data_IF_702174081827
#
_entry.id   IF_702174081827
#
_cell.length_a   1.000
_cell.length_b   1.000
_cell.length_c   1.000
_cell.angle_alpha   90.00
_cell.angle_beta   90.00
_cell.angle_gamma   90.00
#
_symmetry.space_group_name_H-M   'P 1'
#
loop_
_entity.id
_entity.type
_entity.pdbx_description
1 polymer ?
#
# COMPACT_ATOMS: atom_id res chain seq x y z
N UNK A 1 9.88 8.49 8.63
CA UNK A 1 8.45 9.79 8.30
C UNK A 1 8.84 9.48 6.95
N UNK A 2 7.64 10.13 6.01
CA UNK A 2 7.69 10.48 4.51
C UNK A 2 7.17 11.71 4.29
N UNK A 3 8.14 12.44 3.40
CA UNK A 3 7.85 13.86 3.10
C UNK A 3 8.00 14.35 1.69
N UNK A 4 6.77 14.28 0.78
CA UNK A 4 6.90 14.75 -0.26
C UNK A 4 6.55 16.28 -0.54
N UNK A 5 7.72 16.86 -1.19
CA UNK A 5 7.40 18.01 -1.29
C UNK A 5 7.60 18.54 -3.04
N UNK A 6 6.39 19.05 -3.15
CA UNK A 6 6.11 19.51 -4.55
C UNK A 6 6.19 18.59 -5.89
N UNK A 7 5.57 17.62 -5.56
CA UNK A 7 6.08 16.41 -6.50
C UNK A 7 4.80 16.96 -7.72
N UNK A 8 5.77 16.47 -8.99
CA UNK A 8 4.69 16.86 -10.14
C UNK A 8 5.48 15.25 -10.80
N UNK A 9 4.64 14.84 -11.47
CA UNK A 9 4.42 14.08 -12.76
C UNK A 9 3.84 14.29 -14.15
N UNK A 10 4.84 14.10 -15.13
CA UNK A 10 4.35 14.75 -16.36
C UNK A 10 4.68 13.46 -17.39
N UNK A 11 3.70 12.89 -18.33
CA UNK A 11 4.00 12.42 -19.99
C UNK A 11 3.42 13.27 -20.67
N UNK A 12 4.82 13.48 -21.22
CA UNK A 12 4.02 14.71 -22.66
C UNK A 12 3.52 15.58 -22.08
N UNK A 13 2.47 15.79 -23.01
CA UNK A 13 2.13 17.09 -22.13
C UNK A 13 0.58 17.02 -21.50
N UNK A 14 0.89 15.64 -20.68
CA UNK A 14 -0.02 15.35 -19.58
C UNK A 14 0.09 15.56 -18.67
N UNK A 15 -0.24 16.13 -17.71
CA UNK A 15 0.16 16.05 -15.97
C UNK A 15 -0.80 15.31 -14.86
N UNK A 16 -0.36 14.20 -14.62
CA UNK A 16 -0.86 13.28 -13.96
C UNK A 16 -0.99 13.48 -12.40
N UNK A 17 0.16 13.95 -11.85
CA UNK A 17 0.38 14.53 -10.60
C UNK A 17 0.74 15.62 -10.85
N UNK A 18 0.38 16.54 -9.65
CA UNK A 18 0.49 18.40 -9.84
C UNK A 18 1.13 18.85 -8.92
N UNK A 19 2.12 18.97 -8.33
CA UNK A 19 2.24 20.03 -7.38
C UNK A 19 1.82 19.46 -5.63
N UNK A 20 1.85 17.94 -5.50
CA UNK A 20 1.49 17.37 -4.66
C UNK A 20 2.37 17.59 -3.25
N UNK A 21 2.39 18.00 -2.02
CA UNK A 21 3.01 18.02 -0.87
C UNK A 21 2.28 17.75 0.29
N UNK A 22 2.86 16.48 0.59
CA UNK A 22 2.06 16.01 2.24
C UNK A 22 3.37 15.19 3.39
N UNK A 23 2.92 15.46 4.40
CA UNK A 23 3.97 14.56 5.24
C UNK A 23 3.24 13.43 6.08
N UNK A 24 3.55 11.97 5.96
CA UNK A 24 3.39 11.22 6.70
C UNK A 24 4.00 10.42 7.81
N UNK A 25 3.19 10.63 9.08
CA UNK A 25 4.26 10.11 10.25
C UNK A 25 4.51 9.02 10.24
N UNK A 26 5.71 8.31 10.82
CA UNK A 26 6.14 6.99 11.02
C UNK A 26 4.92 6.61 11.69
N UNK A 27 4.77 5.15 11.72
CA UNK A 27 4.29 4.39 12.64
C UNK A 27 2.64 4.57 12.06
N UNK A 28 2.13 5.18 11.03
CA UNK A 28 1.15 5.47 10.75
C UNK A 28 0.44 4.71 9.34
N UNK A 29 -0.98 4.92 9.35
CA UNK A 29 -1.66 4.31 7.90
C UNK A 29 -2.22 5.91 7.35
N UNK A 30 -1.47 5.91 6.01
CA UNK A 30 -1.84 6.85 5.29
C UNK A 30 -2.58 6.25 3.95
N UNK A 31 -4.21 6.60 4.20
CA UNK A 31 -4.71 6.62 2.92
C UNK A 31 -5.19 7.63 1.90
N UNK A 32 -4.47 7.09 1.09
CA UNK A 32 -5.01 8.17 -0.66
C UNK A 32 -6.09 7.77 -1.39
N UNK A 33 -7.32 8.64 -1.75
CA UNK A 33 -8.46 8.07 -2.29
C UNK A 33 -8.41 9.03 -3.33
N UNK A 34 -9.54 8.54 -4.13
CA UNK A 34 -9.81 9.28 -5.36
C UNK A 34 -10.52 8.61 -6.74
N UNK A 35 -10.91 9.34 -7.21
CA UNK A 35 -11.45 8.65 -8.98
C UNK A 35 -10.39 7.79 -9.75
N UNK A 36 -11.05 7.17 -10.57
CA UNK A 36 -9.37 6.47 -11.51
C UNK A 36 -9.31 7.64 -11.82
N UNK A 37 -7.55 7.49 -11.95
CA UNK A 37 -7.02 8.32 -13.22
C UNK A 37 -6.45 9.31 -11.89
N UNK A 38 -6.99 9.88 -11.17
CA UNK A 38 -6.36 11.05 -10.59
C UNK A 38 -5.07 11.05 -10.08
N UNK A 39 -4.02 10.00 -10.34
CA UNK A 39 -2.94 10.02 -10.18
C UNK A 39 -2.21 8.96 -8.72
N UNK A 40 -2.87 8.69 -7.98
CA UNK A 40 -2.40 7.46 -6.88
C UNK A 40 -2.03 6.73 -6.95
N UNK A 41 -2.11 6.02 -7.88
CA UNK A 41 -0.80 4.87 -8.31
C UNK A 41 -0.01 5.17 -8.55
N UNK A 42 -0.17 6.71 -9.40
CA UNK A 42 1.46 7.41 -9.94
C UNK A 42 2.31 7.92 -8.79
N UNK A 43 1.64 8.74 -8.23
CA UNK A 43 1.92 9.12 -6.85
C UNK A 43 2.85 7.76 -5.45
N UNK A 44 2.09 7.17 -5.52
CA UNK A 44 2.46 5.44 -4.94
C UNK A 44 3.61 5.17 -5.50
N UNK A 45 3.84 4.82 -6.86
CA UNK A 45 5.01 4.74 -7.74
C UNK A 45 6.01 5.43 -7.30
N UNK A 46 5.96 6.83 -7.26
CA UNK A 46 6.91 7.56 -6.99
C UNK A 46 7.66 7.78 -6.15
N UNK A 47 7.17 6.69 -4.59
CA UNK A 47 7.87 6.63 -3.32
C UNK A 47 8.91 5.73 -3.64
N UNK A 48 8.67 4.72 -4.09
CA UNK A 48 9.63 3.81 -4.24
C UNK A 48 10.52 3.84 -5.58
N UNK A 49 9.87 4.80 -6.31
CA UNK A 49 11.11 4.95 -7.69
C UNK A 49 11.08 4.16 -9.19
N UNK A 50 9.57 3.71 -8.81
CA UNK A 50 8.85 2.77 -9.94
C UNK A 50 8.67 3.56 -10.99
N UNK A 51 8.82 5.06 -10.72
CA UNK A 51 8.28 6.07 -11.80
C UNK A 51 8.97 7.64 -10.85
N UNK A 52 10.08 7.96 -12.08
CA UNK A 52 10.37 9.27 -11.89
C UNK A 52 10.04 10.67 -11.51
N UNK A 53 9.53 11.31 -10.60
CA UNK A 53 9.13 12.49 -10.50
C UNK A 53 9.95 13.22 -11.82
N UNK A 54 8.60 14.21 -12.14
CA UNK A 54 9.67 15.55 -13.31
C UNK A 54 10.38 16.45 -12.70
N UNK A 55 9.38 16.84 -11.39
CA UNK A 55 9.98 17.85 -10.19
C UNK A 55 9.39 17.05 -8.64
N UNK A 56 9.85 18.21 -7.63
CA UNK A 56 9.73 17.94 -6.45
C UNK A 56 10.68 16.53 -5.66
N UNK A 57 10.69 16.69 -4.50
CA UNK A 57 11.44 15.85 -3.92
C UNK A 57 10.90 14.71 -2.98
N UNK A 58 10.85 13.63 -2.83
CA UNK A 58 10.45 12.34 -1.59
C UNK A 58 11.69 12.06 -0.88
N UNK A 59 11.08 12.39 0.66
CA UNK A 59 12.26 11.86 1.00
C UNK A 59 11.80 11.11 2.21
N UNK A 60 13.02 9.81 2.94
CA UNK A 60 12.50 8.39 3.53
C UNK A 60 13.42 8.94 4.71
N UNK A 61 12.63 9.46 6.15
CA UNK A 61 13.36 9.19 7.06
C UNK A 61 14.31 10.58 6.83
N UNK A 62 14.43 11.62 6.24
CA UNK A 62 15.05 13.00 6.02
C UNK A 62 15.69 13.11 4.97
N UNK A 63 16.03 11.45 4.48
CA UNK A 63 17.19 11.37 3.04
C UNK A 63 16.32 11.38 1.69
N UNK A 64 16.36 12.25 0.68
CA UNK A 64 16.17 11.97 -0.74
C UNK A 64 16.10 10.23 -1.21
N UNK A 65 14.91 9.91 -1.42
CA UNK A 65 15.18 8.38 -2.42
C UNK A 65 15.99 8.29 -3.35
N UNK A 66 16.52 9.16 -4.08
CA UNK A 66 17.18 9.06 -4.95
C UNK A 66 18.62 9.26 -4.92
N UNK A 67 18.86 9.24 -3.12
CA UNK A 67 20.17 9.35 -2.53
C UNK A 67 21.11 7.62 -2.52
N UNK A 68 20.44 7.19 -2.88
CA UNK A 68 20.35 5.69 -3.30
C UNK A 68 19.93 4.69 -4.20
N UNK A 69 20.87 3.63 -4.87
CA UNK A 69 20.25 3.43 -5.94
C UNK A 69 19.16 2.23 -5.92
N UNK A 70 17.98 2.40 -7.01
CA UNK A 70 17.01 2.71 -6.78
C UNK A 70 16.19 0.73 -6.68
N UNK A 71 16.86 0.08 -6.40
CA UNK A 71 17.13 -1.79 -6.26
C UNK A 71 17.13 -1.59 -4.72
N UNK A 72 18.36 -0.59 -4.34
CA UNK A 72 18.32 -0.87 -2.82
C UNK A 72 17.26 -0.19 -1.52
N UNK A 73 16.99 0.72 -2.02
CA UNK A 73 15.66 1.50 -1.84
C UNK A 73 14.22 0.69 -2.01
N UNK A 74 14.02 0.16 -3.05
CA UNK A 74 12.66 -0.99 -3.27
C UNK A 74 12.75 -2.30 -2.51
N UNK A 75 14.47 -2.63 -2.17
CA UNK A 75 14.17 -4.26 -0.82
C UNK A 75 14.26 -3.26 -0.12
N UNK A 76 14.13 -1.51 0.79
CA UNK A 76 14.10 -1.47 1.95
C UNK A 76 12.27 -0.76 2.09
N UNK A 77 11.48 -0.85 1.41
CA UNK A 77 10.31 -1.08 0.94
C UNK A 77 9.05 -1.73 0.71
N UNK A 78 8.48 -2.28 1.62
CA UNK A 78 7.70 -3.44 1.18
C UNK A 78 6.46 -3.13 -0.17
N UNK A 79 5.75 -3.79 -1.17
CA UNK A 79 5.10 -3.33 -2.18
C UNK A 79 4.05 -4.37 -2.54
N UNK A 80 3.21 -3.83 -1.88
CA UNK A 80 1.67 -5.10 -2.25
C UNK A 80 0.63 -4.54 -3.52
N UNK A 81 0.69 -4.92 -5.03
CA UNK A 81 0.82 -4.26 -5.82
C UNK A 81 -0.28 -5.36 -6.21
N UNK A 82 -1.43 -3.91 -6.99
CA UNK A 82 -2.46 -4.93 -7.55
C UNK A 82 -2.51 -5.72 -8.40
N UNK A 83 -3.56 -6.61 -7.94
CA UNK A 83 -3.57 -8.02 -9.24
C UNK A 83 -2.47 -9.30 -8.56
N UNK A 84 -2.47 -9.09 -7.39
CA UNK A 84 -1.51 -10.15 -6.39
C UNK A 84 0.47 -10.08 -6.39
N UNK A 85 0.63 -10.09 -8.24
CA UNK A 85 2.29 -9.94 -9.07
C UNK A 85 2.87 -10.90 -8.27
N UNK A 86 2.31 -12.17 -7.81
CA UNK A 86 2.69 -12.92 -7.31
C UNK A 86 3.59 -13.75 -8.83
N UNK A 87 4.66 -14.20 -8.47
CA UNK A 87 5.35 -15.22 -9.16
C UNK A 87 5.15 -16.61 -9.56
N UNK A 88 4.53 -16.44 -10.86
CA UNK A 88 4.02 -17.98 -11.19
C UNK A 88 4.50 -19.21 -11.27
N UNK A 89 6.14 -19.27 -11.43
CA UNK A 89 6.84 -19.92 -11.25
C UNK A 89 7.32 -20.70 -10.43
N UNK A 90 6.95 -19.84 -8.79
CA UNK A 90 7.29 -19.84 -7.35
C UNK A 90 6.31 -20.34 -6.41
N UNK A 91 6.72 -21.48 -5.40
CA UNK A 91 5.75 -21.20 -4.45
C UNK A 91 5.66 -20.20 -3.71
N UNK A 92 4.28 -20.51 -2.97
CA UNK A 92 3.92 -19.63 -1.81
C UNK A 92 5.40 -19.29 -1.14
N UNK A 93 5.69 -20.46 -0.45
CA UNK A 93 6.92 -20.12 0.53
C UNK A 93 8.69 -19.28 0.01
N UNK A 94 8.60 -19.38 -1.68
CA UNK A 94 9.26 -18.72 -2.43
C UNK A 94 9.01 -17.67 -2.64
N UNK A 95 8.11 -17.62 -2.79
CA UNK A 95 7.60 -15.97 -3.29
C UNK A 95 7.56 -14.86 -1.80
N UNK A 96 6.83 -15.89 -0.31
CA UNK A 96 7.76 -14.76 0.63
C UNK A 96 8.70 -14.38 0.40
N UNK A 97 10.13 -15.85 0.16
CA UNK A 97 11.64 -15.52 0.85
C UNK A 97 12.08 -14.56 -0.14
N UNK A 98 11.10 -14.12 -1.00
CA UNK A 98 12.21 -13.38 -2.77
C UNK A 98 12.94 -12.28 -2.02
N UNK A 99 12.57 -11.43 -1.06
CA UNK A 99 13.42 -10.05 -0.94
C UNK A 99 14.30 -10.26 0.36
N UNK A 100 13.52 -11.48 1.10
CA UNK A 100 15.01 -11.89 2.13
C UNK A 100 16.39 -12.41 1.38
N UNK A 101 15.81 -12.95 0.77
CA UNK A 101 17.05 -13.40 0.04
C UNK A 101 18.02 -12.76 -0.79
N UNK A 102 17.44 -11.89 -1.36
CA UNK A 102 17.96 -10.74 -1.68
C UNK A 102 18.88 -10.02 -1.05
N UNK A 103 18.45 -9.93 0.33
CA UNK A 103 19.21 -9.31 1.54
C UNK A 103 20.28 -10.37 1.62
N UNK A 104 20.49 -11.49 1.61
CA UNK A 104 20.83 -12.18 1.78
C UNK A 104 20.91 -12.72 3.43
N UNK A 105 19.89 -13.08 3.83
CA UNK A 105 19.50 -13.34 5.22
C UNK A 105 19.99 -14.99 4.93
N UNK A 106 20.16 -15.71 6.33
CA UNK A 106 20.68 -16.74 6.30
C UNK A 106 19.01 -17.65 6.02
N UNK A 107 19.73 -19.00 6.01
CA UNK A 107 18.07 -20.27 5.48
C UNK A 107 17.49 -19.52 6.37
N UNK A 108 17.87 -20.33 7.86
CA UNK A 108 16.64 -20.96 8.93
C UNK A 108 16.32 -18.83 9.08
N UNK A 109 16.71 -18.35 9.12
CA UNK A 109 16.21 -16.97 9.81
C UNK A 109 14.66 -16.60 8.55
N UNK A 110 15.38 -16.91 6.91
CA UNK A 110 14.22 -16.50 6.13
C UNK A 110 13.42 -18.09 6.63
N UNK A 111 13.24 -18.96 6.51
CA UNK A 111 12.31 -20.16 7.16
C UNK A 111 11.26 -19.80 8.11
N UNK A 112 11.85 -19.19 9.55
CA UNK A 112 11.07 -18.54 9.90
C UNK A 112 10.38 -17.90 9.79
N UNK A 113 10.92 -16.80 9.35
CA UNK A 113 10.34 -15.58 8.83
C UNK A 113 9.14 -15.51 8.18
N UNK A 114 9.39 -16.84 6.62
CA UNK A 114 8.52 -17.30 5.92
C UNK A 114 7.67 -18.02 6.91
N UNK A 115 7.16 -18.94 7.84
CA UNK A 115 6.81 -19.56 8.63
C UNK A 115 5.63 -18.69 9.74
N UNK A 116 6.23 -17.54 10.04
CA UNK A 116 5.66 -16.79 10.75
C UNK A 116 4.70 -15.90 10.16
N UNK A 117 5.03 -15.53 9.14
CA UNK A 117 3.95 -14.59 7.94
C UNK A 117 3.04 -15.70 7.57
N UNK A 118 3.28 -16.82 7.08
CA UNK A 118 2.01 -17.41 6.71
C UNK A 118 1.23 -17.95 7.51
N UNK A 119 1.51 -18.36 8.59
CA UNK A 119 1.02 -18.14 9.93
C UNK A 119 0.18 -17.27 10.67
N UNK A 120 0.67 -16.18 10.40
CA UNK A 120 -0.13 -14.91 10.54
C UNK A 120 -1.19 -14.67 10.00
N UNK A 121 -0.94 -15.08 8.49
CA UNK A 121 -2.04 -14.70 7.54
C UNK A 121 -2.81 -16.27 7.49
N UNK A 122 -3.05 -16.65 8.23
CA UNK A 122 -3.89 -18.08 8.26
C UNK A 122 -3.30 -19.07 7.18
N UNK A 123 -2.43 -18.80 6.78
CA UNK A 123 -1.65 -19.83 5.46
C UNK A 123 -0.81 -21.38 6.62
N UNK A 124 -1.37 -22.40 6.90
CA UNK A 124 -0.56 -22.96 7.34
C UNK A 124 0.78 -23.61 6.27
N UNK A 125 1.92 -22.97 7.32
CA UNK A 125 2.86 -23.70 5.99
C UNK A 125 3.20 -24.75 5.56
N UNK A 126 2.72 -25.67 6.21
CA UNK A 126 3.13 -27.36 5.44
C UNK A 126 2.36 -27.51 4.62
N UNK A 127 1.34 -27.32 4.44
CA UNK A 127 -0.26 -27.73 3.23
C UNK A 127 -0.10 -26.24 2.28
N UNK A 128 -0.03 -25.17 2.53
CA UNK A 128 0.54 -23.82 1.68
C UNK A 128 1.68 -23.48 1.28
N UNK A 129 2.74 -23.95 2.01
CA UNK A 129 4.33 -23.38 1.60
C UNK A 129 4.80 -23.99 0.26
N UNK A 130 4.59 -24.92 -0.23
CA UNK A 130 4.44 -25.68 -1.12
C UNK A 130 4.12 -25.43 -2.13
N UNK A 131 2.79 -25.03 -2.45
CA UNK A 131 1.89 -25.04 -3.58
C UNK A 131 2.13 -23.63 -4.95
N UNK A 132 1.80 -23.57 -5.72
CA UNK A 132 1.97 -22.56 -6.49
C UNK A 132 0.76 -21.60 -6.83
N UNK A 133 0.97 -20.26 -6.87
CA UNK A 133 -0.11 -19.30 -7.16
C UNK A 133 -1.37 -19.71 -8.15
N UNK A 134 -1.01 -20.53 -8.84
CA UNK A 134 -2.73 -21.53 -9.37
C UNK A 134 -3.21 -22.06 -8.52
N UNK A 135 -2.88 -22.58 -7.51
CA UNK A 135 -3.86 -23.18 -6.78
C UNK A 135 -4.02 -22.76 -5.65
N UNK A 136 -4.15 -21.44 -5.39
CA UNK A 136 -5.00 -20.77 -4.44
C UNK A 136 -5.71 -19.57 -4.77
N UNK A 137 -6.84 -19.76 -4.16
CA UNK A 137 -7.71 -18.48 -4.28
C UNK A 137 -7.06 -17.03 -4.38
N UNK A 138 -7.79 -16.10 -5.00
CA UNK A 138 -7.60 -14.90 -4.79
C UNK A 138 -7.28 -14.23 -3.63
N UNK A 139 -8.25 -14.29 -2.03
CA UNK A 139 -8.24 -14.21 -1.01
C UNK A 139 -6.56 -14.67 -0.66
N UNK A 140 -5.99 -15.98 -0.67
CA UNK A 140 -5.24 -16.39 -0.43
C UNK A 140 -3.97 -16.10 -1.10
N UNK A 141 -4.15 -15.94 -2.33
CA UNK A 141 -3.09 -14.89 -3.17
C UNK A 141 -2.60 -13.90 -2.71
N UNK A 142 -3.84 -12.92 -2.18
CA UNK A 142 -3.74 -11.32 -1.91
C UNK A 142 -2.61 -11.74 -0.40
N UNK A 143 -3.28 -11.88 0.67
CA UNK A 143 -2.28 -12.99 1.65
C UNK A 143 -0.72 -12.92 1.21
N UNK A 144 -0.37 -14.14 0.49
CA UNK A 144 0.67 -14.15 -0.06
C UNK A 144 1.51 -12.68 -0.37
N UNK A 145 0.60 -12.04 -0.94
CA UNK A 145 1.21 -10.87 -1.77
C UNK A 145 1.90 -9.97 -0.42
N UNK A 146 0.72 -9.47 0.13
CA UNK A 146 1.20 -8.68 1.48
C UNK A 146 1.97 -9.45 2.25
N UNK A 147 2.21 -10.80 2.69
CA UNK A 147 3.11 -11.60 3.64
C UNK A 147 4.49 -11.44 2.76
N UNK A 148 5.02 -11.34 1.43
CA UNK A 148 5.57 -11.24 0.96
C UNK A 148 6.60 -9.57 1.07
N UNK A 149 5.88 -8.47 0.60
CA UNK A 149 5.83 -7.48 0.97
C UNK A 149 6.21 -7.12 1.99
N UNK A 150 6.00 -7.94 3.66
CA UNK A 150 6.45 -7.55 4.73
C UNK A 150 7.20 -8.31 5.12
N UNK A 151 8.17 -9.52 4.35
CA UNK A 151 9.12 -10.63 4.25
C UNK A 151 10.25 -10.16 4.96
N UNK A 152 11.22 -8.85 4.18
CA UNK A 152 11.93 -8.09 4.80
C UNK A 152 11.86 -7.31 5.98
N UNK A 153 10.84 -6.96 6.85
CA UNK A 153 10.46 -6.13 7.88
C UNK A 153 10.78 -4.63 7.71
N UNK A 154 10.20 -4.46 6.40
CA UNK A 154 10.28 -2.81 5.97
C UNK A 154 9.38 -2.26 6.77
N UNK A 155 10.01 -0.88 7.32
CA UNK A 155 9.55 0.57 7.89
C UNK A 155 8.73 1.14 7.06
N UNK A 156 8.47 0.61 5.76
CA UNK A 156 7.50 1.42 4.69
C UNK A 156 6.64 0.72 3.98
N UNK A 157 5.23 0.67 4.08
CA UNK A 157 4.76 -0.71 3.48
C UNK A 157 3.59 0.36 2.36
N UNK A 158 4.09 0.06 1.14
CA UNK A 158 2.96 0.62 -0.14
C UNK A 158 2.19 -0.50 -0.89
N UNK A 159 1.35 -0.19 -0.82
CA UNK A 159 -0.35 -1.02 -0.97
C UNK A 159 -1.40 -0.09 -2.15
N UNK A 160 -1.32 -0.95 -3.28
CA UNK A 160 -1.99 -0.52 -4.73
C UNK A 160 -3.38 -1.19 -4.88
N UNK A 161 -4.72 -0.58 -4.04
CA UNK A 161 -5.99 -1.33 -4.22
C UNK A 161 -5.90 -3.25 -3.51
N UNK A 162 -5.41 -2.94 -2.43
CA UNK A 162 -5.01 -4.54 -2.14
C UNK A 162 -6.03 -5.21 -1.70
N UNK A 163 -7.33 -4.44 -1.71
CA UNK A 163 -8.38 -5.23 -1.16
C UNK A 163 -9.77 -4.96 -2.61
N UNK A 164 -9.30 -4.54 -3.55
CA UNK A 164 -10.36 -4.36 -4.50
C UNK A 164 -10.85 -5.74 -5.22
N UNK A 165 -10.45 -6.69 -5.11
CA UNK A 165 -11.03 -7.89 -5.79
C UNK A 165 -11.21 -9.29 -4.81
N UNK A 166 -11.71 -8.28 -3.38
CA UNK A 166 -11.97 -9.30 -2.51
C UNK A 166 -13.48 -9.37 -1.74
N UNK A 167 -13.94 -10.43 -1.73
CA UNK A 167 -15.23 -10.48 -1.48
C UNK A 167 -15.90 -9.76 -0.27
N UNK A 168 -17.10 -9.23 -0.03
CA UNK A 168 -17.04 -8.44 1.47
C UNK A 168 -16.45 -9.28 2.54
N UNK A 169 -16.78 -10.09 2.95
CA UNK A 169 -16.20 -10.76 4.41
C UNK A 169 -14.96 -11.25 4.48
N UNK A 170 -14.10 -11.55 2.95
CA UNK A 170 -12.86 -11.50 3.17
C UNK A 170 -12.11 -10.44 3.42
N UNK A 171 -12.61 -9.08 2.69
CA UNK A 171 -12.26 -7.95 2.62
C UNK A 171 -12.10 -7.24 3.77
N UNK A 172 -13.21 -7.11 4.74
CA UNK A 172 -13.34 -7.32 6.38
C UNK A 172 -12.24 -7.73 6.94
N UNK A 173 -12.00 -8.88 7.03
CA UNK A 173 -11.02 -9.85 7.63
C UNK A 173 -9.42 -9.62 7.69
N UNK A 174 -9.44 -8.92 6.14
CA UNK A 174 -8.22 -8.90 5.55
C UNK A 174 -7.54 -7.47 5.90
N UNK A 175 -8.57 -6.35 6.29
CA UNK A 175 -8.08 -4.90 6.94
C UNK A 175 -8.47 -5.22 8.62
N UNK A 176 -9.04 -5.68 9.00
CA UNK A 176 -8.78 -6.16 10.63
C UNK A 176 -7.15 -6.58 10.70
N UNK A 177 -6.57 -7.61 9.82
CA UNK A 177 -5.47 -8.17 9.67
C UNK A 177 -4.18 -7.26 9.75
N UNK A 178 -4.44 -6.43 8.39
CA UNK A 178 -3.65 -5.50 8.16
C UNK A 178 -3.65 -4.62 9.30
N UNK A 179 -4.92 -3.84 10.21
CA UNK A 179 -4.47 -3.24 11.18
C UNK A 179 -3.27 -4.03 12.62
N UNK A 180 -3.81 -4.91 12.59
CA UNK A 180 -3.22 -6.26 13.57
C UNK A 180 -1.80 -5.64 13.09
N UNK A 181 -1.06 -6.58 11.89
CA UNK A 181 0.19 -6.10 11.69
C UNK A 181 0.95 -4.58 11.61
N UNK A 182 0.10 -3.82 11.66
CA UNK A 182 0.63 -2.10 11.23
C UNK A 182 0.63 -1.96 13.00
N UNK A 183 0.25 -2.52 14.15
CA UNK A 183 0.09 -2.47 15.34
C UNK A 183 1.21 -3.05 15.98
N UNK A 184 1.51 -4.55 15.70
CA UNK A 184 2.93 -5.55 15.99
C UNK A 184 3.80 -4.74 15.51
N UNK A 185 4.03 -4.86 14.19
CA UNK A 185 5.67 -4.30 13.53
C UNK A 185 5.51 -2.62 13.69
N UNK A 186 4.69 -1.66 13.89
CA UNK A 186 5.18 -0.62 13.94
C UNK A 186 5.33 0.58 12.37
N UNK A 187 4.68 -0.37 11.20
CA UNK A 187 5.26 -0.08 10.12
C UNK A 187 4.30 1.06 9.43
N UNK A 188 4.80 1.76 8.86
CA UNK A 188 4.32 2.71 8.02
C UNK A 188 3.74 2.47 6.78
N UNK A 189 2.30 2.57 7.13
CA UNK A 189 1.51 2.20 5.22
C UNK A 189 0.87 3.48 4.80
N UNK A 190 0.84 3.17 3.44
CA UNK A 190 0.50 4.04 2.71
C UNK A 190 -0.54 2.86 1.43
N UNK A 191 -1.57 3.28 1.81
CA UNK A 191 -2.64 2.56 1.04
C UNK A 191 -3.53 3.24 0.03
N UNK A 192 -3.33 3.18 -1.29
CA UNK A 192 -4.15 3.59 -2.44
C UNK A 192 -5.67 2.71 -2.52
N UNK A 193 -6.51 3.63 -2.45
CA UNK A 193 -8.19 2.81 -2.73
C UNK A 193 -8.73 3.51 -3.71
N UNK A 194 -10.25 4.02 -4.15
CA UNK A 194 -10.75 3.88 -4.64
C UNK A 194 -12.43 4.26 -3.49
N UNK A 195 -12.14 3.44 -2.69
CA UNK A 195 -13.17 3.39 -1.47
C UNK A 195 -13.11 4.78 -0.31
N UNK A 196 -13.82 5.11 -0.31
CA UNK A 196 -13.78 6.20 1.27
C UNK A 196 -14.52 5.40 2.45
N UNK A 197 -14.94 4.29 2.55
CA UNK A 197 -15.13 3.73 3.73
C UNK A 197 -13.91 2.62 4.25
N UNK A 198 -13.33 2.39 3.07
CA UNK A 198 -11.86 1.51 3.54
C UNK A 198 -10.88 2.58 3.78
N UNK A 199 -10.75 3.79 2.96
CA UNK A 199 -9.61 5.12 3.67
C UNK A 199 -10.77 5.30 5.25
N UNK A 200 -11.85 5.47 5.35
CA UNK A 200 -11.63 6.30 6.42
C UNK A 200 -11.67 4.78 7.52
N UNK A 201 -11.45 3.98 7.70
CA UNK A 201 -11.93 2.65 7.85
C UNK A 201 -9.98 2.33 8.85
N UNK A 202 -9.46 2.13 7.50
CA UNK A 202 -8.01 1.94 7.69
C UNK A 202 -6.94 3.26 8.20
N UNK A 203 -6.94 4.73 7.74
CA UNK A 203 -6.06 5.21 7.67
C UNK A 203 -6.47 6.49 9.15
N UNK A 204 -5.13 6.26 9.46
CA UNK A 204 -4.76 7.85 10.59
C UNK A 204 -5.04 9.05 9.87
N UNK A 205 -4.84 9.23 8.67
CA UNK A 205 -5.07 10.69 7.78
C UNK A 205 -5.61 9.75 6.27
N UNK A 206 -5.88 10.58 5.65
CA UNK A 206 -6.72 10.70 4.64
C UNK A 206 -6.10 11.46 3.33
N UNK A 207 -5.37 11.22 2.55
CA UNK A 207 -5.15 12.06 1.13
C UNK A 207 -5.92 11.82 0.15
N UNK A 208 -7.46 12.78 -0.58
CA UNK A 208 -8.17 12.76 -1.05
C UNK A 208 -7.42 13.66 -2.54
N UNK A 209 -7.16 12.68 -3.29
CA UNK A 209 -6.95 13.23 -4.64
C UNK A 209 -7.85 13.32 -5.81
N UNK A 210 -7.67 14.32 -6.61
CA UNK A 210 -8.87 14.24 -7.89
C UNK A 210 -7.54 15.22 -9.09
N UNK A 211 -7.85 14.91 -10.32
CA UNK A 211 -7.30 15.61 -11.66
C UNK A 211 -5.96 15.66 -10.92
N UNK A 212 -5.12 14.58 -10.43
CA UNK A 212 -3.57 15.01 -10.28
C UNK A 212 -3.07 15.34 -8.91
N UNK A 213 -4.04 16.42 -8.51
CA UNK A 213 -3.94 17.39 -6.88
C UNK A 213 -4.48 17.00 -6.18
N UNK A 214 -3.51 17.09 -4.88
CA UNK A 214 -4.32 16.98 -3.41
C UNK A 214 -4.82 17.94 -3.25
N UNK A 215 -6.10 17.64 -2.93
CA UNK A 215 -7.94 18.62 -2.32
C UNK A 215 -7.56 18.74 -1.20
N UNK A 216 -7.69 17.61 -0.28
CA UNK A 216 -7.29 17.16 1.06
C UNK A 216 -6.41 16.95 1.71
N UNK A 217 -5.82 16.70 2.57
CA UNK A 217 -4.79 15.96 3.51
C UNK A 217 -5.17 16.20 4.87
N UNK A 218 -6.02 14.79 5.91
CA UNK A 218 -6.53 15.26 7.33
C UNK A 218 -7.33 14.20 7.98
N UNK A 219 -7.37 14.10 9.41
CA UNK A 219 -7.83 12.64 9.76
C UNK A 219 -8.97 12.51 9.35
N UNK A 220 -9.81 11.47 9.52
CA UNK A 220 -11.07 10.88 9.17
C UNK A 220 -12.22 11.70 9.47
N UNK A 221 -12.00 11.85 10.58
CA UNK A 221 -13.54 12.93 11.20
C UNK A 221 -13.03 13.98 11.00
N UNK A 222 -11.95 15.09 10.32
CA UNK A 222 -11.82 16.26 9.77
C UNK A 222 -12.59 16.52 8.25
N UNK A 223 -12.20 15.00 7.86
CA UNK A 223 -12.78 15.08 6.24
C UNK A 223 -14.32 15.23 6.28
N UNK A 224 -14.65 14.24 7.06
CA UNK A 224 -16.38 13.72 7.58
C UNK A 224 -17.06 14.92 7.74
N UNK A 225 -16.50 15.63 8.51
CA UNK A 225 -17.17 16.81 9.27
C UNK A 225 -16.77 18.17 8.64
N UNK A 226 -15.85 18.71 7.37
CA UNK A 226 -15.49 19.39 6.96
C UNK A 226 -15.03 19.12 5.48
N UNK A 227 -15.31 18.65 4.84
CA UNK A 227 -15.19 18.75 3.28
C UNK A 227 -14.23 19.64 2.66
N UNK A 228 -13.53 19.82 2.05
CA UNK A 228 -12.34 21.12 1.44
C UNK A 228 -13.13 21.39 0.14
N UNK A 229 -13.89 20.46 -0.31
CA UNK A 229 -14.48 20.64 -1.94
C UNK A 229 -15.71 20.20 -1.93
N UNK A 230 -17.00 20.63 -2.63
CA UNK A 230 -17.85 19.72 -3.53
C UNK A 230 -17.56 18.08 -3.93
N UNK A 231 -16.36 17.88 -4.44
CA UNK A 231 -15.79 16.72 -4.75
C UNK A 231 -15.35 15.82 -3.52
N UNK A 232 -15.13 16.12 -2.54
CA UNK A 232 -15.16 15.85 -1.15
C UNK A 232 -16.36 15.47 -0.44
N UNK A 233 -17.33 16.09 -0.27
CA UNK A 233 -18.55 16.13 -0.09
C UNK A 233 -19.07 14.92 -1.22
N UNK A 234 -19.23 15.01 -1.99
CA UNK A 234 -19.53 13.63 -3.08
C UNK A 234 -18.94 12.20 -2.78
N UNK A 235 -18.03 12.16 -2.54
CA UNK A 235 -16.99 10.87 -2.14
C UNK A 235 -17.79 10.71 -0.76
N UNK A 236 -17.41 11.74 0.45
CA UNK A 236 -18.40 11.14 1.58
C UNK A 236 -19.80 10.90 1.78
N UNK A 237 -20.34 11.39 0.74
CA UNK A 237 -21.77 11.00 0.74
C UNK A 237 -22.11 9.84 0.18
N UNK A 238 -21.33 9.77 -1.02
CA UNK A 238 -21.10 8.30 -1.31
C UNK A 238 -21.25 7.10 -0.53
N UNK A 239 -20.57 7.01 0.34
CA UNK A 239 -20.04 6.34 1.72
C UNK A 239 -21.44 5.74 2.71
N UNK A 240 -21.37 7.20 3.06
CA UNK A 240 -23.17 7.41 3.63
C UNK A 240 -24.69 6.93 3.10
N UNK A 241 -24.01 6.21 2.25
CA UNK A 241 -25.18 5.73 1.18
C UNK A 241 -25.90 4.39 1.54
N UNK A 242 -26.35 3.64 3.49
CA UNK A 242 -26.61 3.07 3.16
C UNK A 242 -27.98 2.50 1.94
N UNK A 243 -27.67 0.95 1.42
CA UNK A 243 -28.58 0.28 0.40
C UNK A 243 -29.96 0.84 0.74
N UNK A 244 -30.37 1.83 -0.10
CA UNK A 244 -31.80 1.73 -0.09
C UNK A 244 -32.21 0.69 -0.89
N UNK A 245 -33.07 -0.63 -0.19
CA UNK A 245 -33.32 -1.79 -1.09
C UNK A 245 -35.06 -0.85 -1.55
#
# INVERSE_FOLDING_TARGET
MIEIEGITKRYDETTVVDNVSMVIEPRTIATIVGTSGSGKTTLLRMINRLVEPTSGVIKLDGADNRSVPGYQLRRSIGYAIQGHGLFPHRTVAQNIATVPLLLGWDRDRIKARVDELMTLYQLDPQAYGPRYPHELSGGQQQRVGVARALAAEPNVLLMDEPFGALDPIIRTKAQEDLLAIQKRFGTTIILVTHDMEEAVHLGDKIAVMDAGKLVQYAKPAEILARPASGFVETLVGASERPFRL
#
